data_IF_493442171732
#
_entry.id   IF_493442171732
#
_cell.length_a   1.000
_cell.length_b   1.000
_cell.length_c   1.000
_cell.angle_alpha   90.00
_cell.angle_beta   90.00
_cell.angle_gamma   90.00
#
_symmetry.space_group_name_H-M   'P 1'
#
loop_
_entity.id
_entity.type
_entity.pdbx_description
1 polymer ?
#
# COMPACT_ATOMS: atom_id res chain seq x y z
N UNK A 1 -8.46 17.11 -19.02
CA UNK A 1 -9.70 16.14 -18.81
C UNK A 1 -9.59 15.31 -17.85
N UNK A 2 -10.17 15.90 -16.86
CA UNK A 2 -10.04 14.74 -15.23
C UNK A 2 -11.47 14.07 -15.38
N UNK A 3 -12.28 13.51 -16.00
CA UNK A 3 -13.61 12.85 -15.90
C UNK A 3 -12.97 11.43 -15.65
N UNK A 4 -13.32 11.11 -14.39
CA UNK A 4 -13.39 9.60 -14.38
C UNK A 4 -13.94 8.87 -15.41
N UNK A 5 -13.46 7.79 -15.96
CA UNK A 5 -13.42 7.00 -17.27
C UNK A 5 -14.31 6.52 -16.44
N UNK A 6 -15.38 6.40 -16.98
CA UNK A 6 -16.45 4.68 -16.45
C UNK A 6 -15.58 3.27 -16.68
N UNK A 7 -14.63 3.31 -17.05
CA UNK A 7 -13.76 1.80 -17.12
C UNK A 7 -13.29 2.01 -15.58
N UNK A 8 -12.86 3.01 -14.75
CA UNK A 8 -12.40 3.38 -13.44
C UNK A 8 -13.41 2.97 -12.41
N UNK A 9 -14.84 3.70 -12.48
CA UNK A 9 -15.57 3.37 -12.03
C UNK A 9 -15.97 1.76 -12.02
N UNK A 10 -16.21 1.45 -12.98
CA UNK A 10 -16.71 -0.34 -13.30
C UNK A 10 -15.56 -0.84 -12.27
N UNK A 11 -14.64 -0.75 -12.49
CA UNK A 11 -13.00 -1.31 -11.53
C UNK A 11 -13.27 -0.99 -10.29
N UNK A 12 -13.55 0.42 -9.91
CA UNK A 12 -13.87 0.72 -8.56
C UNK A 12 -15.04 -0.58 -7.69
N UNK A 13 -16.47 -0.52 -8.70
CA UNK A 13 -17.26 -1.35 -8.29
C UNK A 13 -16.93 -3.34 -8.01
N UNK A 14 -16.25 -3.45 -9.13
CA UNK A 14 -15.42 -4.67 -8.95
C UNK A 14 -14.76 -4.91 -7.40
N UNK A 15 -13.74 -4.00 -7.76
CA UNK A 15 -12.72 -4.31 -6.20
C UNK A 15 -13.79 -4.26 -5.16
N UNK A 16 -14.84 -3.46 -5.01
CA UNK A 16 -15.60 -2.90 -3.39
C UNK A 16 -15.99 -4.39 -3.50
N UNK A 17 -16.56 -4.74 -4.64
CA UNK A 17 -17.26 -6.59 -4.40
C UNK A 17 -16.23 -7.66 -4.19
N UNK A 18 -15.14 -7.50 -4.42
CA UNK A 18 -14.23 -8.81 -4.14
C UNK A 18 -13.85 -8.13 -2.53
N UNK A 19 -13.63 -6.53 -2.26
CA UNK A 19 -13.19 -6.89 -1.08
C UNK A 19 -14.23 -6.02 -0.28
N UNK A 20 -14.07 -5.13 0.34
CA UNK A 20 -14.54 -4.04 1.21
C UNK A 20 -14.36 -2.80 1.18
N UNK A 21 -16.07 -1.99 0.68
CA UNK A 21 -15.34 -0.47 0.59
C UNK A 21 -13.85 0.55 1.34
N UNK A 22 -14.12 -0.41 2.36
CA UNK A 22 -12.58 0.55 3.36
C UNK A 22 -11.39 0.25 2.73
N UNK A 23 -11.11 -1.49 2.50
CA UNK A 23 -9.93 -1.58 1.83
C UNK A 23 -9.50 -1.17 0.74
N UNK A 24 -10.58 -0.50 -0.43
CA UNK A 24 -10.95 0.12 -1.53
C UNK A 24 -10.70 1.31 -1.57
N UNK A 25 -11.05 1.86 -0.64
CA UNK A 25 -10.71 3.34 0.23
C UNK A 25 -9.32 3.94 0.69
N UNK A 26 -8.79 2.81 1.48
CA UNK A 26 -7.65 3.12 1.94
C UNK A 26 -6.26 2.76 0.89
N UNK A 27 -6.65 2.13 -0.62
CA UNK A 27 -5.96 1.74 -1.80
C UNK A 27 -5.82 3.19 -2.31
N UNK A 28 -7.25 3.74 -2.22
CA UNK A 28 -7.04 5.17 -3.24
C UNK A 28 -6.42 6.35 -2.35
N UNK A 29 -6.49 6.44 -1.11
CA UNK A 29 -6.38 7.45 0.17
C UNK A 29 -4.48 7.42 -0.11
N UNK A 30 -3.85 5.80 -0.53
CA UNK A 30 -2.62 5.84 -0.24
C UNK A 30 -2.40 6.28 -1.71
N UNK A 31 -2.80 6.10 -2.64
CA UNK A 31 -2.25 6.22 -4.23
C UNK A 31 -2.47 8.34 -4.15
N UNK A 32 -3.59 8.91 -3.49
CA UNK A 32 -4.08 10.20 -3.46
C UNK A 32 -2.47 10.95 -2.55
N UNK A 33 -1.81 10.73 -1.30
CA UNK A 33 -0.87 10.84 -0.79
C UNK A 33 0.63 11.06 -1.80
N UNK A 34 0.28 9.82 -2.59
CA UNK A 34 1.64 9.76 -3.70
C UNK A 34 1.51 10.25 -4.72
N UNK A 35 0.30 11.44 -5.02
CA UNK A 35 0.19 12.01 -5.91
C UNK A 35 -0.16 10.95 -7.41
N UNK A 36 -0.08 9.94 -7.16
CA UNK A 36 -0.48 9.10 -7.89
C UNK A 36 -2.16 8.42 -8.70
N UNK A 37 -2.17 8.11 -9.55
CA UNK A 37 -3.46 7.93 -10.35
C UNK A 37 -4.03 6.68 -10.03
N UNK A 38 -5.88 6.27 -10.19
CA UNK A 38 -5.87 5.10 -9.85
C UNK A 38 -5.22 3.65 -10.21
N UNK A 39 -4.72 4.02 -10.87
CA UNK A 39 -3.31 2.90 -11.58
C UNK A 39 -2.59 2.40 -10.61
N UNK A 40 -2.30 3.06 -10.05
CA UNK A 40 -1.45 2.81 -8.60
C UNK A 40 -2.25 2.18 -6.87
N UNK A 41 -3.32 2.60 -7.30
CA UNK A 41 -4.31 2.13 -6.13
C UNK A 41 -4.86 0.85 -6.61
N UNK A 42 -5.05 0.90 -7.82
CA UNK A 42 -5.39 -1.03 -8.63
C UNK A 42 -4.18 -1.97 -8.33
N UNK A 43 -2.76 -0.92 -8.83
CA UNK A 43 -1.52 -1.84 -8.42
C UNK A 43 -1.61 -2.42 -6.92
N UNK A 44 -2.43 -1.72 -5.75
CA UNK A 44 -1.94 -1.91 -4.22
C UNK A 44 -2.66 -2.98 -4.13
N UNK A 45 -3.99 -2.85 -4.44
CA UNK A 45 -5.09 -3.61 -4.52
C UNK A 45 -4.77 -5.45 -4.73
N UNK A 46 -4.19 -5.24 -6.25
CA UNK A 46 -3.93 -6.42 -6.62
C UNK A 46 -2.59 -6.85 -5.78
N UNK A 47 -1.47 -6.58 -5.11
CA UNK A 47 -0.62 -6.38 -4.19
C UNK A 47 -1.02 -7.53 -2.69
N UNK A 48 -2.19 -6.85 -2.43
CA UNK A 48 -2.88 -7.59 -0.90
C UNK A 48 -3.66 -8.27 -1.63
N UNK A 49 -4.76 -8.41 -2.48
CA UNK A 49 -5.19 -9.49 -2.99
C UNK A 49 -4.16 -11.19 -3.00
N UNK A 50 -3.01 -10.67 -4.18
CA UNK A 50 -1.80 -11.47 -4.05
C UNK A 50 -1.41 -12.50 -3.08
N UNK A 51 -1.34 -11.66 -1.88
CA UNK A 51 -0.75 -11.81 -0.37
C UNK A 51 -2.19 -12.40 0.41
N UNK A 52 -3.10 -12.26 0.36
CA UNK A 52 -4.47 -12.56 0.64
C UNK A 52 -4.31 -11.99 2.18
N UNK A 53 -4.15 -10.44 1.65
CA UNK A 53 -4.59 -9.40 2.87
C UNK A 53 -5.34 -8.48 2.43
N UNK A 54 -6.54 -9.20 3.06
CA UNK A 54 -8.27 -8.53 2.30
C UNK A 54 -8.84 -7.92 3.46
N UNK A 55 -8.10 -7.68 4.56
CA UNK A 55 -8.79 -6.99 5.67
C UNK A 55 -7.85 -6.13 6.53
N UNK A 56 -8.28 -4.81 6.40
CA UNK A 56 -7.74 -3.92 7.16
C UNK A 56 -6.56 -4.07 8.22
N UNK A 57 -7.13 -4.86 9.03
CA UNK A 57 -6.38 -5.60 10.11
C UNK A 57 -5.10 -5.89 9.64
N UNK A 58 -5.29 -6.74 8.47
CA UNK A 58 -4.16 -7.69 8.09
C UNK A 58 -3.18 -6.55 6.97
N UNK A 59 -3.88 -5.50 6.22
CA UNK A 59 -3.45 -4.56 5.91
C UNK A 59 -2.13 -3.74 6.61
N UNK A 60 -2.81 -3.20 7.95
CA UNK A 60 -2.02 -2.28 8.94
C UNK A 60 -0.54 -3.19 8.97
N UNK A 61 -0.96 -4.56 9.67
CA UNK A 61 0.22 -5.72 9.78
C UNK A 61 0.96 -5.87 8.90
N UNK A 62 0.87 -5.78 7.63
CA UNK A 62 1.58 -5.71 6.52
C UNK A 62 2.34 -4.45 6.28
N UNK A 63 1.90 -3.62 6.63
CA UNK A 63 2.21 -2.88 6.96
C UNK A 63 3.51 -2.12 7.77
N UNK A 64 2.92 -2.78 8.90
CA UNK A 64 4.08 -2.24 10.13
C UNK A 64 5.37 -3.33 9.96
N UNK A 65 5.05 -4.68 9.16
CA UNK A 65 6.27 -5.03 8.97
C UNK A 65 6.81 -4.60 7.84
N UNK A 66 6.21 -4.22 6.68
CA UNK A 66 7.08 -3.36 5.89
C UNK A 66 8.36 -2.38 6.31
N UNK A 67 7.81 -1.33 7.75
CA UNK A 67 8.50 -0.25 7.77
C UNK A 67 9.47 -0.67 9.21
N UNK A 68 9.65 -2.15 9.50
CA UNK A 68 10.44 -2.29 10.43
C UNK A 68 11.44 -3.41 9.61
N UNK A 69 11.45 -3.49 8.12
CA UNK A 69 12.35 -4.01 7.17
C UNK A 69 13.38 -2.30 6.67
N UNK A 70 12.58 -1.58 6.93
CA UNK A 70 13.42 -0.12 6.14
C UNK A 70 14.40 0.09 7.39
N UNK A 71 14.26 -0.04 8.85
CA UNK A 71 15.29 -0.43 9.47
C UNK A 71 15.73 -2.00 10.31
N UNK A 72 16.64 -2.21 9.63
CA UNK A 72 17.40 -3.39 10.08
C UNK A 72 18.10 -2.62 11.58
N UNK A 73 17.55 -2.72 12.75
CA UNK A 73 18.20 -2.53 13.45
C UNK A 73 20.20 -2.84 13.75
N UNK A 74 20.11 -4.19 12.97
CA UNK A 74 21.28 -4.53 12.75
C UNK A 74 22.10 -3.78 11.62
N UNK A 75 21.49 -3.18 10.97
CA UNK A 75 21.77 -1.93 9.59
C UNK A 75 22.64 -0.91 11.00
N UNK A 76 21.89 -0.16 11.63
CA UNK A 76 22.10 0.73 12.32
C UNK A 76 23.30 0.20 13.46
N UNK A 77 23.63 -0.61 14.20
CA UNK A 77 24.09 -1.34 14.74
C UNK A 77 25.36 -1.29 14.03
N UNK A 78 25.65 -2.07 12.90
CA UNK A 78 26.85 -2.70 12.04
C UNK A 78 27.66 -0.75 11.71
N UNK A 79 26.73 -0.18 11.47
CA UNK A 79 27.44 1.31 11.03
C UNK A 79 27.61 1.83 13.22
N UNK A 80 26.65 1.72 14.00
CA UNK A 80 27.84 2.14 14.92
C UNK A 80 28.68 1.12 15.38
N UNK A 81 28.95 0.01 15.07
CA UNK A 81 30.29 -0.52 15.56
C UNK A 81 31.44 -0.43 14.43
N UNK A 82 31.06 0.22 12.92
CA UNK A 82 32.00 0.83 12.28
C UNK A 82 32.28 2.11 11.90
N UNK A 83 32.09 2.88 12.83
CA UNK A 83 32.34 4.52 13.20
C UNK A 83 32.26 5.42 12.04
N UNK A 84 31.45 5.29 10.96
CA UNK A 84 31.00 5.80 10.07
C UNK A 84 30.17 7.38 10.18
N UNK A 85 29.97 7.23 11.75
CA UNK A 85 29.52 8.62 11.64
C UNK A 85 30.35 9.74 11.45
N UNK A 86 30.37 10.74 10.68
CA UNK A 86 30.77 11.85 9.90
C UNK A 86 30.18 12.81 9.69
#
# INVERSE_FOLDING_TARGET
MGVLNPFIAESIVHWVEELSPEVVLLAIQKSLMRQKRWDYAEGILKKWVNQNVTTIQAIEADETHFQNSFMNPTDLLERMKRGDFS
#
